data_IF_874306164381
#
_entry.id   IF_874306164381
#
_cell.length_a   1.000
_cell.length_b   1.000
_cell.length_c   1.000
_cell.angle_alpha   90.00
_cell.angle_beta   90.00
_cell.angle_gamma   90.00
#
_symmetry.space_group_name_H-M   'P 1'
#
loop_
_entity.id
_entity.type
_entity.pdbx_description
1 polymer ?
#
# COMPACT_ATOMS: atom_id res chain seq x y z
N UNK A 1 -7.06 13.58 -37.42
CA UNK A 1 -6.13 13.19 -36.50
C UNK A 1 -5.78 14.52 -35.43
N UNK A 2 -5.83 15.70 -35.87
CA UNK A 2 -5.83 17.11 -34.70
C UNK A 2 -6.82 16.62 -33.09
N UNK A 3 -7.64 15.92 -33.56
CA UNK A 3 -8.44 15.50 -32.14
C UNK A 3 -8.03 14.58 -31.45
N UNK A 4 -7.37 13.93 -31.75
CA UNK A 4 -6.82 12.36 -31.54
C UNK A 4 -5.30 12.75 -30.98
N UNK A 5 -4.79 13.69 -31.36
CA UNK A 5 -3.54 14.39 -30.65
C UNK A 5 -3.93 15.34 -29.74
N UNK A 6 -4.88 15.93 -29.53
CA UNK A 6 -5.60 16.38 -28.64
C UNK A 6 -6.01 15.73 -27.25
N UNK A 7 -6.84 14.56 -27.16
CA UNK A 7 -6.86 13.51 -26.56
C UNK A 7 -5.86 13.32 -26.00
N UNK A 8 -5.37 13.10 -26.71
CA UNK A 8 -3.53 11.71 -26.42
C UNK A 8 -2.38 12.99 -25.52
N UNK A 9 -2.67 14.53 -25.80
CA UNK A 9 -1.44 15.48 -25.02
C UNK A 9 -2.61 15.91 -23.73
N UNK A 10 -3.69 15.84 -23.74
CA UNK A 10 -4.90 16.18 -22.59
C UNK A 10 -4.85 14.54 -21.30
N UNK A 11 -4.58 13.44 -21.85
CA UNK A 11 -4.19 12.36 -21.19
C UNK A 11 -2.51 12.05 -20.91
N UNK A 12 -1.62 12.98 -21.37
CA UNK A 12 -0.34 12.96 -21.15
C UNK A 12 -0.36 14.00 -19.95
N UNK A 13 -0.61 14.91 -20.32
CA UNK A 13 -1.05 16.43 -19.03
C UNK A 13 -1.32 15.65 -17.83
N UNK A 14 -2.77 14.88 -18.01
CA UNK A 14 -3.37 14.91 -16.32
C UNK A 14 -2.56 13.52 -16.16
N UNK A 15 -1.70 12.65 -16.57
CA UNK A 15 -1.06 11.57 -16.18
C UNK A 15 0.39 12.29 -15.30
N UNK A 16 1.39 13.32 -16.19
CA UNK A 16 2.19 14.32 -15.42
C UNK A 16 1.88 14.61 -14.04
N UNK A 17 0.30 15.26 -14.04
CA UNK A 17 -0.04 15.75 -12.81
C UNK A 17 0.03 14.76 -11.85
N UNK A 18 -0.41 13.42 -12.42
CA UNK A 18 -0.90 12.45 -11.39
C UNK A 18 0.41 12.25 -10.30
N UNK A 19 1.56 12.08 -11.42
CA UNK A 19 3.27 11.62 -10.99
C UNK A 19 3.67 12.81 -10.43
N UNK A 20 3.09 14.18 -10.55
CA UNK A 20 3.57 14.78 -9.96
C UNK A 20 4.17 15.13 -8.15
N UNK A 21 4.52 14.23 -7.38
CA UNK A 21 4.56 14.32 -6.34
C UNK A 21 5.61 15.23 -5.15
N UNK A 22 4.81 16.83 -6.08
CA UNK A 22 6.12 17.74 -5.15
C UNK A 22 5.77 18.13 -3.94
N UNK A 23 5.07 17.21 -2.92
CA UNK A 23 5.56 17.40 -1.57
C UNK A 23 6.78 17.25 -0.54
N UNK A 24 7.29 15.98 -1.81
CA UNK A 24 8.96 15.98 -1.30
C UNK A 24 9.81 15.85 -2.34
N UNK A 25 9.53 16.29 -3.12
CA UNK A 25 10.53 16.78 -4.31
C UNK A 25 11.34 18.52 -4.43
N UNK A 26 11.23 18.85 -3.33
CA UNK A 26 11.84 20.42 -3.60
C UNK A 26 12.11 20.12 -1.79
N UNK A 27 13.65 20.61 -0.99
CA UNK A 27 13.64 20.97 0.63
C UNK A 27 13.04 22.25 0.72
N UNK A 28 11.55 22.57 0.31
CA UNK A 28 10.74 23.74 0.61
C UNK A 28 10.27 23.54 2.24
N UNK A 29 10.86 24.73 2.91
CA UNK A 29 9.87 24.68 4.23
C UNK A 29 9.17 24.49 4.69
N UNK A 30 7.97 24.48 3.87
CA UNK A 30 6.47 23.99 4.09
C UNK A 30 6.66 22.23 4.01
N UNK A 31 7.16 21.91 4.72
CA UNK A 31 7.16 20.58 5.03
C UNK A 31 5.80 20.06 6.14
N UNK A 32 4.83 19.38 5.35
CA UNK A 32 3.43 18.91 6.00
C UNK A 32 3.73 17.78 6.74
N UNK A 33 4.61 17.73 7.55
CA UNK A 33 5.14 16.87 8.52
C UNK A 33 5.13 17.49 9.69
N UNK A 34 4.80 16.51 10.93
CA UNK A 34 5.30 17.05 11.89
C UNK A 34 6.30 16.66 12.37
N UNK A 35 7.01 17.41 13.36
CA UNK A 35 8.57 17.40 13.68
C UNK A 35 8.81 16.39 14.78
N UNK A 36 7.77 15.36 15.84
CA UNK A 36 7.94 14.53 16.08
C UNK A 36 9.08 13.51 16.20
N UNK A 37 9.83 13.63 17.33
CA UNK A 37 11.20 12.51 17.05
C UNK A 37 10.52 11.28 18.38
N UNK A 38 10.79 9.94 17.51
CA UNK A 38 10.64 9.19 18.25
C UNK A 38 11.53 8.45 19.01
N UNK A 39 10.71 7.87 20.86
CA UNK A 39 11.77 7.97 21.39
C UNK A 39 12.57 6.70 21.43
N UNK A 40 11.70 5.58 20.61
CA UNK A 40 12.36 4.37 20.07
C UNK A 40 12.44 3.72 18.94
N UNK A 41 13.06 3.38 18.07
CA UNK A 41 13.30 2.97 17.26
C UNK A 41 13.83 1.34 16.95
N UNK A 42 13.31 0.01 16.35
CA UNK A 42 14.23 -0.79 16.37
C UNK A 42 15.22 -1.02 15.44
N UNK A 43 16.76 -1.45 15.78
CA UNK A 43 17.73 -1.79 15.06
C UNK A 43 17.02 -1.69 13.21
N UNK A 44 16.60 -3.14 13.02
CA UNK A 44 15.67 -2.89 12.09
C UNK A 44 14.82 -2.29 11.28
N UNK A 45 13.93 -1.48 11.57
CA UNK A 45 13.02 -0.22 11.74
C UNK A 45 13.94 1.14 10.97
N UNK A 46 15.23 1.05 11.56
CA UNK A 46 15.93 2.20 10.88
C UNK A 46 16.17 1.93 9.56
N UNK A 47 15.67 2.88 8.67
CA UNK A 47 15.71 2.61 7.20
C UNK A 47 16.96 3.96 6.84
N UNK A 48 17.97 4.10 6.28
CA UNK A 48 19.43 4.15 5.79
C UNK A 48 18.77 6.05 5.29
N UNK A 49 18.03 5.81 4.06
CA UNK A 49 17.24 6.92 3.50
C UNK A 49 15.60 6.70 2.95
N UNK A 50 14.97 6.85 4.34
CA UNK A 50 13.38 6.59 4.12
C UNK A 50 13.17 7.80 3.22
N UNK A 51 13.45 8.70 2.81
CA UNK A 51 12.55 9.52 1.97
C UNK A 51 12.89 9.11 0.33
N UNK A 52 14.39 8.36 0.37
CA UNK A 52 14.35 8.11 -1.18
C UNK A 52 13.33 7.14 -1.48
N UNK A 53 13.16 6.06 -0.27
CA UNK A 53 12.15 4.52 -0.45
C UNK A 53 11.14 4.80 -0.80
N UNK A 54 10.45 6.10 -0.02
CA UNK A 54 8.90 6.85 -0.34
C UNK A 54 9.31 7.56 -1.58
N UNK A 55 9.97 7.81 -1.88
CA UNK A 55 10.19 8.61 -3.48
C UNK A 55 10.48 7.47 -4.61
N UNK A 56 10.95 6.54 -4.61
CA UNK A 56 11.36 5.53 -5.49
C UNK A 56 9.96 4.49 -5.71
N UNK A 57 9.05 4.22 -4.56
CA UNK A 57 7.69 3.86 -4.48
C UNK A 57 7.10 4.54 -5.93
N UNK A 58 6.79 5.79 -4.83
CA UNK A 58 5.89 7.00 -5.54
C UNK A 58 6.28 6.60 -6.91
N UNK A 59 7.73 6.77 -7.80
CA UNK A 59 7.98 7.06 -8.50
C UNK A 59 7.50 5.69 -9.68
N UNK A 60 7.17 4.46 -8.66
CA UNK A 60 7.08 3.30 -9.43
C UNK A 60 6.22 2.66 -9.41
N UNK A 61 5.02 3.47 -8.85
CA UNK A 61 3.77 3.08 -8.67
C UNK A 61 2.84 2.61 -9.83
N UNK A 62 3.08 2.77 -10.76
CA UNK A 62 2.64 2.56 -12.33
C UNK A 62 2.90 0.50 -11.59
N UNK A 63 3.58 0.06 -11.60
CA UNK A 63 3.89 -1.10 -11.46
C UNK A 63 3.32 -1.83 -11.12
N UNK A 64 2.30 -1.01 -9.74
CA UNK A 64 1.51 -1.77 -8.54
C UNK A 64 -0.11 -2.16 -10.22
N UNK A 65 -0.28 -1.73 -11.45
CA UNK A 65 -0.87 -1.44 -12.28
C UNK A 65 -0.61 -2.78 -13.33
N UNK A 66 0.57 -2.91 -14.13
CA UNK A 66 1.70 -3.99 -14.12
C UNK A 66 1.31 -5.50 -13.57
N UNK A 67 1.12 -5.47 -12.11
CA UNK A 67 1.42 -6.08 -11.14
C UNK A 67 -0.36 -6.65 -10.80
N UNK A 68 -0.92 -5.89 -11.03
CA UNK A 68 -2.78 -6.06 -10.84
C UNK A 68 -3.11 -6.67 -12.32
N UNK A 69 -2.71 -6.53 -13.45
CA UNK A 69 -2.97 -7.26 -15.07
C UNK A 69 -2.27 -8.25 -14.66
N UNK A 70 -1.17 -9.10 -14.46
CA UNK A 70 -0.67 -10.01 -14.36
C UNK A 70 -1.31 -10.96 -13.15
N UNK A 71 -1.83 -10.56 -12.30
CA UNK A 71 -2.36 -10.88 -11.28
C UNK A 71 -3.57 -11.71 -11.90
N UNK A 72 -4.59 -11.07 -12.48
CA UNK A 72 -5.58 -10.86 -13.55
C UNK A 72 -5.38 -12.52 -14.23
N UNK A 73 -4.66 -12.23 -15.04
CA UNK A 73 -4.05 -13.55 -16.28
C UNK A 73 -3.57 -14.79 -15.29
N UNK A 74 -2.87 -14.42 -14.85
CA UNK A 74 -2.39 -15.73 -13.63
C UNK A 74 -3.79 -16.66 -12.84
N UNK A 75 -4.32 -15.40 -12.16
CA UNK A 75 -5.56 -16.16 -11.71
C UNK A 75 -6.33 -16.78 -12.62
N UNK A 76 -6.83 -16.22 -14.11
CA UNK A 76 -7.74 -17.00 -14.93
C UNK A 76 -7.37 -18.29 -15.44
N UNK A 77 -5.39 -18.30 -15.65
CA UNK A 77 -4.53 -19.35 -15.97
C UNK A 77 -4.97 -20.76 -15.15
N UNK A 78 -4.81 -20.79 -13.50
CA UNK A 78 -4.87 -21.48 -12.36
C UNK A 78 -6.74 -21.73 -12.25
N UNK A 79 -7.05 -20.84 -12.75
CA UNK A 79 -8.46 -21.29 -12.83
C UNK A 79 -8.72 -22.21 -13.97
N UNK A 80 -8.53 -22.05 -14.88
CA UNK A 80 -8.18 -22.86 -16.69
C UNK A 80 -7.41 -24.59 -16.01
N UNK A 81 -6.22 -24.39 -15.45
CA UNK A 81 -5.59 -25.37 -14.48
C UNK A 81 -6.39 -26.51 -13.94
N UNK A 82 -7.25 -25.79 -12.91
CA UNK A 82 -7.60 -26.41 -11.86
C UNK A 82 -9.28 -27.04 -12.48
N UNK A 83 -9.73 -26.65 -13.62
CA UNK A 83 -10.99 -27.05 -14.42
C UNK A 83 -10.94 -28.40 -14.54
N UNK A 84 -9.99 -29.50 -14.85
CA UNK A 84 -9.47 -30.65 -14.70
C UNK A 84 -8.92 -31.25 -13.98
N UNK A 85 -8.57 -30.52 -12.75
CA UNK A 85 -8.24 -31.24 -10.88
C UNK A 85 -8.95 -31.00 -10.13
N UNK A 86 -9.22 -32.39 -9.11
CA UNK A 86 -9.23 -32.32 -7.99
C UNK A 86 -9.39 -30.77 -6.95
N UNK A 87 -10.34 -30.40 -5.81
CA UNK A 87 -9.96 -29.02 -5.32
C UNK A 87 -9.14 -30.04 -4.17
N UNK A 88 -7.86 -29.07 -3.85
CA UNK A 88 -6.91 -28.97 -2.85
C UNK A 88 -7.47 -28.74 -1.36
N UNK A 89 -7.34 -29.65 -0.24
CA UNK A 89 -7.40 -29.51 1.29
C UNK A 89 -6.36 -28.57 1.66
N UNK A 90 -6.57 -27.26 1.27
CA UNK A 90 -5.51 -26.18 1.68
C UNK A 90 -6.22 -25.63 3.34
N UNK A 91 -6.89 -26.11 3.69
CA UNK A 91 -7.18 -25.85 5.30
C UNK A 91 -6.32 -25.52 6.35
N UNK A 92 -5.27 -26.44 6.54
CA UNK A 92 -3.98 -25.73 7.28
C UNK A 92 -3.38 -24.44 6.69
N UNK A 93 -2.42 -25.00 5.53
CA UNK A 93 -1.95 -23.92 5.05
C UNK A 93 -2.67 -22.27 5.24
N UNK A 94 -3.78 -22.46 4.79
CA UNK A 94 -5.20 -21.53 4.87
C UNK A 94 -5.09 -20.61 6.18
N UNK A 95 -4.90 -21.49 6.83
CA UNK A 95 -4.91 -21.19 8.86
C UNK A 95 -4.32 -20.63 9.05
N UNK A 96 -2.79 -20.97 8.67
CA UNK A 96 -1.49 -20.51 8.88
C UNK A 96 -1.25 -19.06 8.70
N UNK A 97 -1.40 -19.19 7.20
CA UNK A 97 -1.73 -18.03 6.15
C UNK A 97 -2.66 -16.95 6.97
N UNK A 98 -3.69 -17.12 7.32
CA UNK A 98 -4.32 -16.00 8.23
C UNK A 98 -4.14 -15.70 9.29
N UNK A 99 -3.14 -16.68 9.87
CA UNK A 99 -2.89 -16.36 11.52
C UNK A 99 -1.43 -15.46 11.11
N UNK A 100 -0.89 -15.59 10.23
CA UNK A 100 0.51 -14.80 9.93
C UNK A 100 0.39 -13.68 9.65
N UNK A 101 -1.32 -13.34 8.48
CA UNK A 101 -1.37 -12.20 8.58
C UNK A 101 -2.23 -11.26 9.69
N UNK A 102 -2.71 -11.71 10.28
CA UNK A 102 -3.45 -11.51 11.51
C UNK A 102 -2.31 -10.89 12.74
N UNK A 103 -0.83 -11.66 12.68
CA UNK A 103 -0.09 -11.12 13.55
C UNK A 103 0.28 -9.99 12.70
N UNK A 104 1.45 -10.04 11.69
CA UNK A 104 1.56 -8.91 10.87
C UNK A 104 0.30 -7.91 11.18
N UNK A 105 -0.72 -7.85 10.94
CA UNK A 105 -1.94 -6.69 11.34
C UNK A 105 -1.43 -6.42 13.13
N UNK A 106 -1.66 -6.95 13.67
CA UNK A 106 -1.35 -7.09 14.92
C UNK A 106 -0.33 -5.92 15.48
N UNK A 107 0.89 -6.46 14.66
CA UNK A 107 1.52 -5.93 15.14
C UNK A 107 2.41 -4.56 14.79
N UNK A 108 1.90 -4.46 13.31
CA UNK A 108 1.92 -3.17 12.38
C UNK A 108 0.61 -2.09 13.29
N UNK A 109 0.03 -2.44 13.72
CA UNK A 109 -1.36 -1.58 14.55
C UNK A 109 -0.55 -1.21 15.75
N UNK A 110 -0.11 -2.30 16.38
CA UNK A 110 0.37 -1.82 17.62
C UNK A 110 1.83 -0.69 17.44
N UNK A 111 2.81 -1.17 16.75
CA UNK A 111 4.03 -0.03 15.97
C UNK A 111 3.23 1.40 16.15
N UNK A 112 2.11 1.27 15.14
CA UNK A 112 1.33 2.04 14.46
C UNK A 112 0.82 3.11 15.65
N UNK A 113 0.29 2.45 17.14
CA UNK A 113 -0.31 3.17 17.83
C UNK A 113 0.23 3.62 19.27
N UNK A 114 1.67 2.67 19.02
CA UNK A 114 2.37 2.98 19.98
C UNK A 114 2.35 4.37 20.64
N UNK A 115 2.58 4.78 21.78
CA UNK A 115 2.17 6.24 22.26
C UNK A 115 3.00 7.59 21.23
N UNK A 116 3.92 7.34 20.46
CA UNK A 116 4.28 8.06 19.56
C UNK A 116 2.89 8.77 18.24
N UNK A 117 2.29 7.93 18.04
CA UNK A 117 1.18 8.28 16.45
C UNK A 117 0.10 9.00 17.45
N UNK A 118 -0.26 8.33 18.85
CA UNK A 118 -1.11 8.45 19.37
C UNK A 118 -0.99 10.00 20.04
N UNK A 119 0.06 10.16 20.55
CA UNK A 119 0.79 11.56 21.01
C UNK A 119 0.81 12.61 19.91
N UNK A 120 1.40 12.17 18.63
CA UNK A 120 1.59 13.10 17.34
C UNK A 120 -0.23 13.52 17.53
N UNK A 121 -1.02 12.68 16.55
CA UNK A 121 -2.71 12.55 16.21
C UNK A 121 -3.40 13.37 17.62
N UNK A 122 -3.00 13.19 19.10
CA UNK A 122 -3.45 13.30 19.88
C UNK A 122 -3.15 15.25 20.64
N UNK A 123 -1.40 15.51 20.19
CA UNK A 123 -1.01 16.99 20.38
C UNK A 123 -1.48 17.25 19.03
N UNK A 124 -1.41 16.81 18.07
CA UNK A 124 -2.01 17.33 16.67
C UNK A 124 -3.74 18.19 16.62
N UNK A 125 -3.91 17.15 16.79
CA UNK A 125 -5.84 17.70 17.41
C UNK A 125 -6.08 18.66 18.48
N UNK A 126 -5.13 18.50 19.86
CA UNK A 126 -5.83 19.28 20.89
C UNK A 126 -4.83 20.53 20.10
N UNK A 127 -3.78 20.73 20.08
CA UNK A 127 -2.46 22.04 20.05
C UNK A 127 -2.50 22.35 18.54
N UNK A 128 -2.56 21.88 17.44
CA UNK A 128 -3.04 22.30 16.16
C UNK A 128 -3.91 22.12 15.26
N UNK A 129 -5.28 21.91 15.91
CA UNK A 129 -6.48 21.85 15.09
C UNK A 129 -6.41 20.61 14.38
N UNK A 130 -7.77 20.01 14.12
CA UNK A 130 -8.66 19.06 13.21
C UNK A 130 -7.53 18.90 11.61
N UNK A 131 -7.63 20.24 11.27
CA UNK A 131 -6.93 20.49 9.98
C UNK A 131 -5.47 19.84 9.59
N UNK A 132 -5.01 20.16 11.00
CA UNK A 132 -3.25 19.81 10.72
C UNK A 132 -3.00 18.00 10.89
N UNK A 133 -3.98 17.29 11.49
CA UNK A 133 -3.86 16.05 12.07
C UNK A 133 -4.46 15.05 11.32
N UNK A 134 -5.63 15.80 10.16
CA UNK A 134 -5.88 15.09 8.51
C UNK A 134 -5.07 15.55 7.89
N UNK A 135 -4.16 15.94 7.60
CA UNK A 135 -3.78 16.51 6.28
C UNK A 135 -2.02 16.57 5.96
N UNK A 136 -1.93 16.82 7.57
CA UNK A 136 -0.11 16.24 7.67
C UNK A 136 -0.10 15.29 7.27
N UNK A 137 1.54 15.19 6.77
CA UNK A 137 1.68 13.47 6.05
C UNK A 137 2.23 12.59 7.64
N UNK A 138 2.29 11.52 7.74
CA UNK A 138 3.42 11.12 8.70
C UNK A 138 4.83 11.23 8.42
N UNK A 139 5.29 11.75 9.49
CA UNK A 139 7.18 12.47 9.28
C UNK A 139 7.88 11.57 8.35
N UNK A 140 8.73 11.45 7.49
CA UNK A 140 9.38 9.94 6.85
C UNK A 140 10.41 9.27 7.68
N UNK A 141 11.42 10.16 8.53
CA UNK A 141 12.01 9.75 9.21
C UNK A 141 11.42 8.73 10.67
N UNK A 142 10.13 8.52 10.56
CA UNK A 142 9.14 7.61 11.67
C UNK A 142 9.20 6.25 11.15
N UNK A 143 9.73 5.31 12.76
CA UNK A 143 8.40 4.21 12.67
C UNK A 143 7.36 3.74 11.84
N UNK A 144 6.50 4.90 12.05
CA UNK A 144 5.30 4.45 11.38
C UNK A 144 5.55 4.46 9.80
N UNK A 145 6.57 5.42 9.18
CA UNK A 145 6.43 5.45 8.15
C UNK A 145 6.96 3.67 7.44
N UNK A 146 7.64 3.33 8.43
CA UNK A 146 8.27 1.91 7.75
C UNK A 146 7.56 0.99 7.77
N UNK A 147 6.44 0.76 8.96
CA UNK A 147 5.31 0.10 9.02
C UNK A 147 3.90 0.30 7.90
N UNK A 148 3.77 1.71 7.56
CA UNK A 148 2.92 1.83 6.33
C UNK A 148 3.83 1.45 5.05
N UNK A 149 4.97 1.31 4.77
CA UNK A 149 5.52 0.56 3.81
C UNK A 149 5.28 -0.56 3.62
N UNK A 150 5.60 -1.45 4.85
CA UNK A 150 5.38 -2.69 5.11
C UNK A 150 3.90 -3.04 4.96
N UNK A 151 3.10 -2.47 5.50
CA UNK A 151 1.51 -2.19 5.05
C UNK A 151 0.92 -2.26 3.71
N UNK A 152 2.16 -1.15 2.79
CA UNK A 152 1.69 -1.21 1.45
C UNK A 152 2.20 -2.83 0.39
N UNK A 153 3.25 -3.40 1.00
CA UNK A 153 3.80 -4.45 0.72
C UNK A 153 2.72 -5.65 0.85
N UNK A 154 2.22 -6.15 2.35
CA UNK A 154 1.35 -6.43 2.88
C UNK A 154 -0.22 -6.51 1.46
N UNK A 155 -0.22 -5.82 0.91
CA UNK A 155 -1.40 -5.87 -0.48
C UNK A 155 -1.19 -6.89 -1.11
N UNK A 156 0.68 -6.97 -1.44
CA UNK A 156 0.84 -7.81 -2.40
C UNK A 156 0.52 -9.27 -1.95
N UNK A 157 1.26 -8.99 -0.67
CA UNK A 157 1.06 -10.82 0.00
C UNK A 157 -0.71 -11.44 -0.11
N UNK A 158 -1.18 -10.81 0.24
CA UNK A 158 -2.54 -10.55 0.38
C UNK A 158 -3.24 -11.22 -0.94
N UNK A 159 -2.99 -11.27 -1.81
CA UNK A 159 -3.36 -11.71 -3.87
C UNK A 159 -2.61 -13.26 -3.27
N UNK A 160 -2.29 -13.62 -2.22
CA UNK A 160 -2.61 -15.00 -2.21
C UNK A 160 -3.77 -15.52 -1.74
N UNK A 161 -4.52 -15.03 -0.91
CA UNK A 161 -6.10 -15.14 -0.60
C UNK A 161 -6.46 -15.39 -1.63
N UNK A 162 -6.51 -14.94 -2.84
CA UNK A 162 -7.43 -15.27 -4.06
C UNK A 162 -6.54 -16.63 -5.00
N UNK A 163 -5.33 -16.90 -4.64
CA UNK A 163 -4.97 -18.04 -5.19
C UNK A 163 -5.14 -18.81 -4.26
N UNK A 164 -5.20 -19.16 -2.91
CA UNK A 164 -6.06 -20.61 -2.16
C UNK A 164 -7.47 -20.17 -2.32
N UNK A 165 -8.68 -19.87 -2.80
CA UNK A 165 -9.63 -19.79 -3.32
C UNK A 165 -9.79 -20.66 -4.61
N UNK A 166 -9.07 -20.16 -5.63
CA UNK A 166 -8.55 -21.00 -6.75
C UNK A 166 -8.53 -22.03 -7.07
N UNK A 167 -7.13 -22.23 -5.56
CA UNK A 167 -7.49 -23.68 -5.84
C UNK A 167 -8.08 -24.48 -5.00
N UNK A 168 -8.77 -24.37 -3.90
CA UNK A 168 -9.72 -25.14 -3.35
C UNK A 168 -11.13 -24.87 -4.16
N UNK A 169 -11.41 -23.97 -5.74
CA UNK A 169 -11.92 -24.33 -6.34
C UNK A 169 -14.02 -23.59 -5.58
N UNK A 170 -13.10 -22.85 -5.31
CA UNK A 170 -14.08 -21.94 -3.73
C UNK A 170 -14.67 -20.76 -4.94
N UNK A 171 -16.13 -20.27 -5.58
CA UNK A 171 -16.57 -19.13 -6.50
C UNK A 171 -15.81 -17.82 -6.09
N UNK A 172 -15.12 -17.70 -7.01
CA UNK A 172 -14.36 -16.09 -7.24
C UNK A 172 -15.36 -14.96 -7.11
N UNK A 173 -16.11 -14.56 -6.22
CA UNK A 173 -16.43 -13.37 -6.48
C UNK A 173 -16.53 -11.78 -6.83
N UNK A 174 -16.62 -10.85 -8.11
CA UNK A 174 -16.22 -10.02 -8.61
C UNK A 174 -15.44 -9.07 -7.45
N UNK A 175 -16.41 -8.82 -6.54
CA UNK A 175 -15.63 -7.59 -5.84
C UNK A 175 -14.50 -8.42 -4.63
N UNK A 176 -14.22 -9.41 -4.42
CA UNK A 176 -13.41 -9.95 -3.94
C UNK A 176 -11.62 -9.87 -4.61
N UNK A 177 -11.44 -10.30 -6.56
CA UNK A 177 -10.60 -9.50 -6.63
C UNK A 177 -10.40 -7.70 -7.23
N UNK A 178 -11.65 -7.79 -7.46
CA UNK A 178 -11.21 -6.29 -7.89
C UNK A 178 -10.77 -5.76 -6.44
N UNK A 179 -11.71 -5.55 -5.32
CA UNK A 179 -10.85 -5.08 -4.09
C UNK A 179 -9.83 -5.17 -4.01
N UNK A 180 -8.86 -6.59 -3.80
CA UNK A 180 -7.55 -6.36 -3.61
C UNK A 180 -6.61 -5.62 -4.83
N UNK A 181 -7.07 -5.34 -5.84
CA UNK A 181 -6.88 -4.99 -7.37
C UNK A 181 -6.90 -3.11 -6.34
N UNK A 182 -8.18 -2.55 -6.13
CA UNK A 182 -7.81 -1.58 -6.24
C UNK A 182 -7.17 -0.78 -4.47
N UNK A 183 -6.87 -2.15 -3.97
CA UNK A 183 -6.04 -1.57 -2.64
C UNK A 183 -5.13 -1.74 -2.65
N UNK A 184 -4.55 -2.41 -3.65
CA UNK A 184 -3.03 -2.41 -3.82
C UNK A 184 -2.65 -1.00 -4.27
N UNK A 185 -3.41 -1.00 -6.04
CA UNK A 185 -3.25 0.27 -6.06
C UNK A 185 -3.63 2.02 -5.63
N UNK A 186 -3.90 1.87 -4.94
CA UNK A 186 -4.45 2.95 -4.32
C UNK A 186 -3.17 3.19 -3.04
N UNK A 187 -2.78 2.03 -2.32
CA UNK A 187 -1.59 2.01 -1.43
C UNK A 187 -0.51 2.09 -2.12
N UNK A 188 -0.58 1.86 -3.38
CA UNK A 188 1.30 2.27 -4.03
C UNK A 188 0.99 3.38 -4.41
N UNK A 189 0.26 4.26 -5.08
CA UNK A 189 0.01 5.52 -4.94
C UNK A 189 0.11 6.17 -4.07
N UNK A 190 -0.55 6.25 -2.74
CA UNK A 190 -0.66 6.88 -1.56
C UNK A 190 0.95 7.05 -0.96
N UNK A 191 1.34 5.89 -0.91
CA UNK A 191 2.62 6.05 -0.61
C UNK A 191 3.77 6.64 -1.08
#
# INVERSE_FOLDING_TARGET
MEKFYSILSSIRWRLKQINEFDVYRNNTNHSLHNDYIYRYALPFEKVDDPVGMTLFLQRNWHHSITLSIVYFIVIKLIQWIMRNREPFSLRKPLFIWNACLALFSAVGFIRFTEETFVKDVVYSVTNLGMYRSLCYTIHPKSVAAFWALLFALSKIVELGDTLFIVLRKKPLIFLHYYHHAAVMIGSAHAG
#
